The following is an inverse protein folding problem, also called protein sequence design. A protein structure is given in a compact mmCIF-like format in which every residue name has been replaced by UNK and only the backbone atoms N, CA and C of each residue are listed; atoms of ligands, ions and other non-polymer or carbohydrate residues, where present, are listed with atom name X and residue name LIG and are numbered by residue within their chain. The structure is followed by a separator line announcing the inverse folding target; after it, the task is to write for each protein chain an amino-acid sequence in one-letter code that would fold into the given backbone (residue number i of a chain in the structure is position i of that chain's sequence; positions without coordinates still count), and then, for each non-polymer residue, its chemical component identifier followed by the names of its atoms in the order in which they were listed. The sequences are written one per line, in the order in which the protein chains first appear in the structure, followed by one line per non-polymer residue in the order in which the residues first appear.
data_IF_745049266770
#
_entry.id   IF_745049266770
#
_cell.length_a   1.000
_cell.length_b   1.000
_cell.length_c   1.000
_cell.angle_alpha   90.00
_cell.angle_beta   90.00
_cell.angle_gamma   90.00
#
_symmetry.space_group_name_H-M   'P 1'
#
loop_
_entity.id
_entity.type
_entity.pdbx_description
1 polymer ?
#
# COMPACT_ATOMS: atom_id res chain seq x y z
N UNK A 1 74.83 17.67 32.17
CA UNK A 1 74.69 17.79 33.32
C UNK A 1 73.24 17.36 33.86
N UNK A 2 73.77 16.29 35.32
CA UNK A 2 73.36 16.12 36.97
C UNK A 2 71.81 15.56 36.62
N UNK A 3 71.55 15.16 36.67
CA UNK A 3 71.56 13.50 37.72
C UNK A 3 70.86 14.55 39.05
N UNK A 4 69.26 13.63 39.13
CA UNK A 4 68.78 13.08 40.41
C UNK A 4 68.17 12.07 40.55
N UNK A 5 68.56 10.64 41.36
CA UNK A 5 69.01 10.40 41.99
C UNK A 5 67.36 10.20 43.30
N UNK A 6 66.82 9.30 43.41
CA UNK A 6 67.25 7.84 43.83
C UNK A 6 66.32 6.89 44.39
N UNK A 7 66.42 5.52 43.58
CA UNK A 7 66.83 4.38 44.74
C UNK A 7 65.55 4.24 45.72
N UNK A 8 65.28 2.47 45.74
CA UNK A 8 65.85 1.33 46.12
C UNK A 8 64.57 0.08 46.10
N UNK A 9 65.54 -1.30 46.02
CA UNK A 9 65.60 -2.47 45.81
C UNK A 9 65.03 -3.07 46.73
N UNK A 10 65.35 -4.25 46.62
CA UNK A 10 64.45 -5.56 47.54
C UNK A 10 63.06 -6.27 47.72
N UNK A 11 62.82 -7.41 47.07
CA UNK A 11 63.41 -8.78 47.05
C UNK A 11 62.93 -9.92 45.86
N UNK A 12 63.62 -11.16 45.61
CA UNK A 12 63.50 -12.10 44.82
C UNK A 12 62.47 -12.95 46.30
N UNK A 13 61.02 -13.87 45.30
CA UNK A 13 60.53 -15.16 46.27
C UNK A 13 59.94 -15.48 45.28
N UNK A 14 60.86 -16.69 44.89
CA UNK A 14 60.04 -18.03 43.78
C UNK A 14 59.48 -18.52 44.57
N UNK A 15 58.42 -19.15 44.78
CA UNK A 15 57.64 -20.64 44.76
C UNK A 15 55.83 -20.78 44.11
N UNK A 16 56.74 -21.68 43.19
CA UNK A 16 55.72 -22.95 42.96
C UNK A 16 54.26 -22.86 42.73
N UNK A 17 53.84 -23.56 41.62
CA UNK A 17 52.88 -23.66 41.03
C UNK A 17 51.25 -24.40 41.59
N UNK A 18 50.36 -23.81 41.23
CA UNK A 18 49.13 -24.99 41.67
C UNK A 18 48.27 -24.33 40.25
N UNK A 19 48.10 -25.18 39.39
CA UNK A 19 47.19 -25.21 38.09
C UNK A 19 45.80 -25.83 38.84
N UNK A 20 44.90 -24.64 38.86
CA UNK A 20 43.86 -24.92 38.52
C UNK A 20 42.84 -25.11 37.36
N UNK A 21 42.82 -26.04 36.80
CA UNK A 21 42.42 -26.87 35.58
C UNK A 21 40.50 -26.42 36.30
N UNK A 22 40.29 -25.09 35.84
CA UNK A 22 38.41 -25.15 35.95
C UNK A 22 37.80 -26.12 35.03
N UNK A 23 37.34 -27.11 34.78
CA UNK A 23 36.79 -27.55 33.83
C UNK A 23 35.02 -26.79 34.02
N UNK A 24 34.94 -25.98 33.33
CA UNK A 24 33.86 -25.00 32.64
C UNK A 24 33.19 -26.21 31.63
N UNK A 25 32.25 -27.34 31.98
CA UNK A 25 31.46 -28.27 31.62
C UNK A 25 30.71 -27.02 30.90
N UNK A 26 31.26 -27.39 29.93
CA UNK A 26 30.30 -26.54 28.89
C UNK A 26 28.88 -27.54 28.43
N UNK A 27 27.75 -27.00 29.17
CA UNK A 27 26.42 -27.56 28.38
C UNK A 27 26.23 -27.17 26.99
N UNK A 28 26.66 -28.22 26.02
CA UNK A 28 26.50 -28.08 24.76
C UNK A 28 24.97 -28.15 24.72
N UNK A 29 24.36 -27.06 24.29
CA UNK A 29 23.26 -27.10 24.01
C UNK A 29 22.91 -27.97 23.14
N UNK A 30 21.78 -28.36 23.01
CA UNK A 30 21.31 -29.67 22.09
C UNK A 30 21.23 -29.22 20.93
N UNK A 31 22.05 -29.82 19.79
CA UNK A 31 21.84 -29.76 18.21
C UNK A 31 20.46 -28.60 17.91
N UNK A 32 20.37 -27.79 17.75
CA UNK A 32 18.82 -26.79 17.81
C UNK A 32 18.63 -27.52 16.26
N UNK A 33 17.66 -28.52 16.28
CA UNK A 33 17.16 -29.28 15.16
C UNK A 33 16.69 -28.28 14.41
N UNK A 34 17.68 -27.71 13.24
CA UNK A 34 17.75 -26.74 11.99
C UNK A 34 16.10 -27.23 11.29
N UNK A 35 14.97 -26.53 11.43
CA UNK A 35 13.98 -26.78 10.66
C UNK A 35 13.81 -26.40 9.26
N UNK A 36 13.53 -26.95 8.08
CA UNK A 36 13.68 -26.59 6.67
C UNK A 36 12.60 -26.08 6.36
N UNK A 37 12.40 -25.35 5.11
CA UNK A 37 11.63 -24.89 4.34
C UNK A 37 10.53 -25.90 4.20
N UNK A 38 10.51 -26.99 3.83
CA UNK A 38 9.74 -28.04 3.76
C UNK A 38 8.93 -28.42 4.76
N UNK A 39 9.62 -28.57 5.82
CA UNK A 39 8.84 -28.68 7.46
C UNK A 39 8.20 -27.39 7.60
N UNK A 40 8.68 -26.25 7.42
CA UNK A 40 7.97 -25.40 7.46
C UNK A 40 6.40 -25.35 6.91
N UNK A 41 7.01 -25.21 5.26
CA UNK A 41 5.50 -25.31 4.16
C UNK A 41 4.69 -26.41 4.91
N UNK A 42 5.17 -27.64 5.38
CA UNK A 42 3.80 -28.65 5.63
C UNK A 42 3.15 -28.05 7.08
N UNK A 43 3.44 -27.21 7.43
CA UNK A 43 3.03 -26.70 8.58
C UNK A 43 1.80 -25.88 8.19
N UNK A 44 2.37 -24.32 7.35
CA UNK A 44 1.75 -23.39 6.98
C UNK A 44 0.74 -23.60 6.40
N UNK A 45 1.12 -25.00 5.01
CA UNK A 45 -0.53 -25.39 4.43
C UNK A 45 -1.44 -25.81 4.95
N UNK A 46 -1.12 -26.42 6.29
CA UNK A 46 -2.16 -27.39 6.73
C UNK A 46 -2.52 -26.05 7.71
N UNK A 47 -2.46 -25.29 8.47
CA UNK A 47 -2.80 -24.14 9.40
C UNK A 47 -4.13 -23.17 8.11
N UNK A 48 -3.27 -22.83 7.27
CA UNK A 48 -4.03 -22.27 6.01
C UNK A 48 -5.38 -23.33 5.21
N UNK A 49 -4.97 -24.36 5.30
CA UNK A 49 -6.10 -24.81 4.96
C UNK A 49 -5.92 -25.17 3.14
N UNK A 50 -5.06 -24.88 2.57
CA UNK A 50 -4.66 -24.67 1.12
C UNK A 50 -3.00 -24.53 0.76
N UNK A 51 -2.53 -25.32 -0.04
CA UNK A 51 -1.32 -25.62 -0.61
C UNK A 51 -0.93 -23.75 -1.22
N UNK A 52 0.03 -23.47 -1.37
CA UNK A 52 0.45 -22.23 -1.99
C UNK A 52 1.80 -22.94 -3.40
N UNK A 53 1.63 -22.47 -4.52
CA UNK A 53 2.68 -23.00 -5.29
C UNK A 53 4.30 -22.64 -5.07
N UNK A 54 4.77 -23.05 -5.17
CA UNK A 54 6.51 -22.33 -5.11
C UNK A 54 7.19 -21.50 -5.64
N UNK A 55 6.06 -21.05 -6.90
CA UNK A 55 6.48 -19.38 -7.87
C UNK A 55 6.01 -18.05 -6.52
N UNK A 56 5.27 -18.41 -5.58
CA UNK A 56 4.95 -17.24 -4.66
C UNK A 56 5.97 -17.52 -3.33
N UNK A 57 7.21 -18.43 -3.61
CA UNK A 57 8.28 -18.19 -2.39
C UNK A 57 9.33 -18.00 -2.72
N UNK A 58 10.11 -17.16 -2.05
CA UNK A 58 11.73 -16.44 -1.95
C UNK A 58 12.09 -18.57 -1.91
N UNK A 59 13.28 -18.36 -2.45
CA UNK A 59 14.18 -19.52 -2.16
C UNK A 59 14.83 -19.13 -1.19
N UNK A 60 15.19 -20.55 -0.60
CA UNK A 60 15.84 -20.76 0.98
C UNK A 60 16.90 -21.61 0.59
N UNK A 61 18.26 -21.26 0.82
CA UNK A 61 19.26 -22.45 1.36
C UNK A 61 19.59 -22.65 2.68
N UNK A 62 19.69 -24.12 2.74
CA UNK A 62 19.76 -24.60 4.12
C UNK A 62 18.79 -24.05 5.45
N UNK A 63 18.92 -24.01 6.33
CA UNK A 63 18.54 -23.85 7.45
C UNK A 63 17.30 -22.58 7.61
N UNK A 64 16.61 -22.21 7.76
CA UNK A 64 15.84 -21.62 8.22
C UNK A 64 16.48 -20.58 9.33
N UNK A 65 16.10 -19.18 9.32
CA UNK A 65 16.56 -18.30 9.93
C UNK A 65 14.99 -17.99 10.83
N UNK A 66 14.67 -17.51 11.78
CA UNK A 66 13.34 -16.90 12.01
C UNK A 66 12.90 -15.59 11.01
N UNK A 67 13.49 -15.08 10.54
CA UNK A 67 13.34 -13.72 9.21
C UNK A 67 12.64 -14.62 8.16
N UNK A 68 13.54 -15.93 7.98
CA UNK A 68 12.87 -16.71 7.09
C UNK A 68 11.96 -17.07 6.99
N UNK A 69 11.79 -17.80 8.28
CA UNK A 69 10.47 -18.29 8.74
C UNK A 69 9.21 -16.86 8.20
N UNK A 70 9.19 -16.00 8.95
CA UNK A 70 8.52 -14.97 8.58
C UNK A 70 8.15 -14.30 7.29
N UNK A 71 9.31 -14.86 6.82
CA UNK A 71 8.96 -14.17 5.11
C UNK A 71 7.88 -15.45 4.69
N UNK A 72 8.05 -16.70 5.02
CA UNK A 72 7.13 -17.71 4.47
C UNK A 72 6.06 -17.52 4.42
N UNK A 73 6.01 -17.18 5.83
CA UNK A 73 4.36 -17.08 6.27
C UNK A 73 3.69 -16.36 5.49
N UNK A 74 4.22 -15.05 5.12
CA UNK A 74 3.69 -13.37 4.49
C UNK A 74 3.36 -13.74 3.27
N UNK A 75 4.84 -14.68 2.57
CA UNK A 75 4.48 -15.11 1.19
C UNK A 75 3.37 -16.00 1.07
N UNK A 76 3.09 -17.05 2.08
CA UNK A 76 1.95 -17.93 1.92
C UNK A 76 0.52 -17.12 2.13
N UNK A 77 0.68 -16.28 3.04
CA UNK A 77 -0.44 -15.40 2.84
C UNK A 77 -0.74 -14.68 1.94
N UNK A 78 -0.23 -14.14 1.34
CA UNK A 78 -0.14 -13.38 0.15
C UNK A 78 0.33 -11.92 0.50
N UNK A 79 1.05 -11.62 1.66
CA UNK A 79 1.84 -10.27 2.04
C UNK A 79 2.89 -10.17 1.06
N UNK A 80 3.54 -10.30 0.54
CA UNK A 80 4.77 -10.13 -0.24
C UNK A 80 4.82 -8.89 -0.54
N UNK A 81 4.13 -8.40 -1.31
CA UNK A 81 4.06 -7.13 -1.79
C UNK A 81 3.85 -5.96 -0.70
N UNK A 82 3.45 -5.93 0.32
CA UNK A 82 3.37 -5.21 1.89
C UNK A 82 4.99 -5.50 2.01
N UNK A 83 5.43 -6.35 2.33
CA UNK A 83 7.22 -6.25 2.40
C UNK A 83 7.61 -5.66 1.75
N UNK A 84 7.70 -5.84 0.13
CA UNK A 84 8.24 -4.58 -0.61
C UNK A 84 7.91 -3.56 -0.52
N UNK A 85 6.76 -3.12 -0.58
CA UNK A 85 6.31 -1.65 0.21
C UNK A 85 6.80 -0.91 1.24
N UNK A 86 7.04 -1.74 2.19
CA UNK A 86 7.81 -1.22 3.46
C UNK A 86 9.04 -1.19 2.95
N UNK A 87 10.04 -1.97 2.16
CA UNK A 87 11.57 -1.62 1.95
C UNK A 87 11.46 -0.56 1.07
N UNK A 88 11.00 -0.55 -0.06
CA UNK A 88 10.77 0.91 -0.67
C UNK A 88 10.50 2.10 0.32
N UNK A 89 9.82 1.82 0.98
CA UNK A 89 9.70 3.52 2.63
C UNK A 89 10.96 3.43 3.39
N UNK A 90 11.80 2.10 3.52
CA UNK A 90 13.00 1.96 3.95
C UNK A 90 14.06 2.36 3.16
N UNK A 91 14.30 2.35 1.86
CA UNK A 91 14.84 3.30 1.01
C UNK A 91 15.17 5.08 1.15
N UNK A 92 13.78 5.44 1.83
CA UNK A 92 13.49 6.58 1.57
C UNK A 92 14.52 7.29 3.02
N UNK A 93 15.40 8.49 3.05
CA UNK A 93 15.90 8.78 4.10
C UNK A 93 15.19 9.18 5.47
N UNK A 94 14.10 9.37 5.00
CA UNK A 94 12.95 9.73 6.57
C UNK A 94 12.76 8.24 7.55
N UNK A 95 12.78 7.56 6.70
CA UNK A 95 12.34 5.86 7.44
C UNK A 95 13.21 4.52 7.48
N UNK A 96 14.62 4.97 7.39
CA UNK A 96 15.92 3.99 7.51
C UNK A 96 15.80 2.38 8.11
N UNK A 97 14.76 3.08 9.21
CA UNK A 97 14.32 1.76 9.95
C UNK A 97 13.08 0.83 9.92
N UNK A 98 12.46 1.36 8.45
CA UNK A 98 11.38 0.71 8.01
C UNK A 98 11.89 -0.57 7.07
N UNK A 99 12.28 -1.61 7.17
CA UNK A 99 12.60 -2.77 6.65
C UNK A 99 11.31 -3.83 7.10
N UNK A 100 11.07 -4.24 5.86
CA UNK A 100 9.66 -5.36 5.29
C UNK A 100 9.55 -6.74 6.83
N UNK A 101 10.63 -6.83 7.09
CA UNK A 101 9.67 -8.47 7.61
C UNK A 101 10.13 -7.74 9.08
N UNK A 102 10.69 -7.35 9.20
CA UNK A 102 10.90 -6.95 11.28
C UNK A 102 9.91 -5.95 11.41
N UNK A 103 9.96 -4.72 10.55
CA UNK A 103 8.43 -3.52 10.76
C UNK A 103 6.94 -4.54 10.60
N UNK A 104 6.68 -5.35 9.54
CA UNK A 104 5.58 -6.29 9.63
C UNK A 104 5.35 -6.76 10.62
N UNK A 105 6.30 -7.87 11.12
CA UNK A 105 6.48 -8.59 12.41
C UNK A 105 5.92 -7.73 13.96
N UNK A 106 6.17 -6.43 14.03
CA UNK A 106 5.84 -5.41 15.02
C UNK A 106 4.44 -4.93 15.18
N UNK A 107 4.09 -4.60 13.75
CA UNK A 107 2.63 -3.95 13.17
C UNK A 107 1.62 -4.23 12.67
N UNK A 108 1.78 -6.27 12.31
CA UNK A 108 0.74 -6.72 12.05
C UNK A 108 -0.29 -7.20 13.03
N UNK A 109 -1.63 -7.57 12.86
CA UNK A 109 -2.23 -8.01 14.10
C UNK A 109 -2.87 -9.28 13.43
N UNK A 110 -3.21 -10.50 13.86
CA UNK A 110 -2.17 -10.50 15.13
C UNK A 110 -1.02 -10.74 15.16
N UNK A 111 -0.41 -10.15 16.04
CA UNK A 111 1.47 -10.48 16.25
C UNK A 111 1.73 -11.72 15.80
N UNK A 112 2.97 -11.86 15.35
CA UNK A 112 3.75 -13.26 15.18
C UNK A 112 4.34 -13.78 16.54
N UNK A 113 4.59 -14.84 17.11
CA UNK A 113 4.48 -15.27 18.53
C UNK A 113 6.00 -15.10 18.40
N UNK A 114 6.58 -14.50 19.36
CA UNK A 114 8.32 -14.58 19.78
C UNK A 114 9.19 -15.05 19.14
N UNK A 115 8.86 -16.59 19.07
CA UNK A 115 9.71 -17.84 18.73
C UNK A 115 9.88 -17.55 17.15
N UNK A 116 9.09 -16.40 16.66
CA UNK A 116 9.56 -16.39 15.05
C UNK A 116 9.87 -15.15 14.98
N UNK A 117 9.66 -14.10 16.02
CA UNK A 117 9.75 -12.32 15.84
C UNK A 117 11.07 -12.03 16.43
N UNK A 118 11.51 -12.49 17.42
CA UNK A 118 12.40 -12.13 18.38
C UNK A 118 14.08 -12.82 17.47
N UNK A 119 14.89 -11.62 17.55
CA UNK A 119 16.30 -12.54 16.94
C UNK A 119 15.91 -12.74 15.58
N UNK A 120 15.78 -11.92 14.51
CA UNK A 120 15.44 -12.40 13.46
C UNK A 120 16.78 -13.26 12.41
N UNK A 121 17.64 -13.54 12.71
CA UNK A 121 18.72 -13.46 12.16
C UNK A 121 19.57 -15.21 12.77
N UNK A 122 18.66 -15.68 14.24
CA UNK A 122 18.91 -16.44 14.49
C UNK A 122 18.11 -17.81 14.07
N UNK A 123 18.68 -19.30 13.93
CA UNK A 123 18.22 -20.47 13.13
C UNK A 123 16.84 -20.59 13.99
N UNK A 124 15.69 -21.21 13.31
CA UNK A 124 14.34 -21.10 13.56
C UNK A 124 14.49 -22.81 14.51
N UNK A 125 13.71 -22.98 15.67
CA UNK A 125 13.55 -23.76 16.60
C UNK A 125 12.74 -24.52 16.19
N UNK A 126 12.76 -26.00 16.37
CA UNK A 126 11.19 -26.80 16.40
C UNK A 126 10.00 -26.77 16.77
N UNK A 127 10.42 -26.11 18.02
CA UNK A 127 9.30 -25.47 19.18
C UNK A 127 8.45 -24.55 18.21
N UNK A 128 8.94 -23.38 17.66
CA UNK A 128 8.23 -22.41 16.67
C UNK A 128 7.40 -23.03 15.03
N UNK A 129 7.34 -23.90 15.34
CA UNK A 129 6.42 -24.47 13.96
C UNK A 129 5.22 -24.59 14.59
N UNK A 130 4.75 -25.12 15.67
CA UNK A 130 3.48 -24.98 16.39
C UNK A 130 3.32 -23.81 16.74
N UNK A 131 3.92 -22.91 17.35
CA UNK A 131 3.23 -21.49 17.41
C UNK A 131 3.29 -20.76 16.08
N UNK A 132 3.76 -20.78 14.88
CA UNK A 132 3.81 -20.63 13.81
C UNK A 132 2.24 -21.12 13.17
N UNK A 133 2.13 -22.38 13.05
CA UNK A 133 0.51 -23.06 13.12
C UNK A 133 -0.51 -22.40 13.74
N UNK A 134 -0.11 -22.41 14.93
CA UNK A 134 -1.69 -21.42 15.64
C UNK A 134 -1.58 -19.68 15.47
N UNK A 135 -0.38 -19.31 15.51
CA UNK A 135 -0.71 -18.18 14.65
C UNK A 135 -1.51 -17.39 13.10
N UNK A 136 -0.61 -18.81 12.52
CA UNK A 136 -1.57 -18.84 11.12
C UNK A 136 -3.13 -18.93 11.07
N UNK A 137 -3.49 -19.96 11.71
CA UNK A 137 -4.75 -20.20 12.45
C UNK A 137 -5.79 -18.82 12.77
N UNK A 138 -5.31 -18.42 13.64
CA UNK A 138 -5.62 -16.84 13.79
C UNK A 138 -5.63 -16.20 12.43
N UNK A 139 -4.41 -15.93 12.46
CA UNK A 139 -4.34 -14.69 11.24
C UNK A 139 -5.76 -15.18 9.81
N UNK A 140 -5.80 -16.49 9.33
CA UNK A 140 -6.62 -16.74 8.25
C UNK A 140 -7.89 -16.29 9.02
N UNK A 141 -8.20 -16.08 10.02
CA UNK A 141 -9.71 -15.78 10.79
C UNK A 141 -9.60 -13.74 10.35
N UNK A 142 -8.42 -13.06 10.80
CA UNK A 142 -8.65 -11.75 10.79
C UNK A 142 -7.63 -11.06 10.56
N UNK A 143 -6.35 -11.81 10.18
CA UNK A 143 -5.05 -10.75 9.69
C UNK A 143 -5.59 -9.63 9.09
N UNK A 144 -5.00 -8.35 9.68
CA UNK A 144 -4.69 -7.08 9.69
C UNK A 144 -3.79 -6.56 9.93
N UNK A 145 -3.51 -5.12 9.18
CA UNK A 145 -1.98 -4.44 8.87
C UNK A 145 -2.34 -2.97 8.75
N UNK A 146 -1.99 -2.06 9.11
CA UNK A 146 -2.32 -0.30 8.52
C UNK A 146 -1.12 -0.10 9.06
N UNK A 147 -0.57 0.72 7.91
CA UNK A 147 0.96 1.90 8.16
C UNK A 147 1.13 3.28 7.53
N UNK A 148 1.20 4.41 8.22
CA UNK A 148 1.49 5.50 7.53
C UNK A 148 2.35 6.19 7.52
N UNK A 149 3.03 6.99 6.46
CA UNK A 149 4.13 7.63 6.33
C UNK A 149 3.71 9.06 5.88
N UNK A 150 3.59 10.15 6.77
CA UNK A 150 3.69 11.38 6.66
C UNK A 150 4.63 12.09 6.38
N UNK A 151 5.08 12.74 4.98
CA UNK A 151 5.83 13.64 4.48
C UNK A 151 5.68 14.93 4.01
N UNK A 152 6.29 16.05 3.83
CA UNK A 152 6.22 17.33 3.28
C UNK A 152 4.68 17.68 2.80
N UNK A 153 3.70 17.76 3.52
CA UNK A 153 2.08 18.29 3.48
C UNK A 153 1.40 16.69 2.98
N UNK A 154 2.21 15.64 2.52
CA UNK A 154 1.21 14.15 1.98
C UNK A 154 1.64 13.12 3.04
N UNK A 155 0.59 12.24 3.51
CA UNK A 155 0.70 10.83 4.29
C UNK A 155 0.07 10.03 3.31
N UNK A 156 1.23 9.42 2.93
CA UNK A 156 0.86 7.79 2.36
C UNK A 156 0.72 7.10 3.39
N UNK A 157 -0.86 6.02 3.13
CA UNK A 157 -1.61 5.14 4.13
C UNK A 157 -1.58 3.92 3.20
N UNK A 158 -1.22 2.98 3.80
CA UNK A 158 -1.21 1.49 3.29
C UNK A 158 -2.39 1.32 4.53
N UNK A 159 -3.48 -0.17 3.75
CA UNK A 159 -4.08 -1.30 4.72
C UNK A 159 -4.32 -2.19 3.99
N UNK A 160 -3.57 -3.43 4.97
CA UNK A 160 -3.87 -4.90 4.47
C UNK A 160 -4.55 -5.46 5.30
N UNK A 161 -5.40 -6.47 4.77
CA UNK A 161 -6.17 -7.73 5.35
C UNK A 161 -6.54 -9.12 4.95
N UNK A 162 -7.14 -10.70 5.11
CA UNK A 162 -6.98 -11.05 4.77
C UNK A 162 -6.05 -12.01 4.17
N UNK A 163 -6.38 -13.36 4.09
CA UNK A 163 -5.09 -14.54 3.64
C UNK A 163 -5.57 -15.03 2.17
N UNK A 164 -4.59 -14.34 1.42
CA UNK A 164 -4.69 -15.02 -0.04
C UNK A 164 -4.92 -16.56 -0.27
N UNK A 165 -5.32 -17.16 -1.36
CA UNK A 165 -6.02 -18.27 -1.61
C UNK A 165 -5.47 -18.33 -3.51
N UNK A 166 -4.44 -19.30 -3.57
CA UNK A 166 -4.21 -19.20 -4.98
C UNK A 166 -5.60 -20.06 -5.66
N UNK A 167 -5.79 -21.06 -5.04
CA UNK A 167 -6.72 -21.52 -6.05
C UNK A 167 -8.20 -21.10 -5.91
N UNK A 168 -8.77 -19.81 -4.95
CA UNK A 168 -9.38 -18.71 -4.96
C UNK A 168 -9.85 -18.27 -6.34
N UNK A 169 -11.00 -17.95 -6.62
CA UNK A 169 -11.32 -17.10 -7.94
C UNK A 169 -10.82 -15.46 -7.33
N UNK A 170 -10.24 -14.89 -8.87
CA UNK A 170 -9.64 -13.66 -9.16
C UNK A 170 -10.23 -11.93 -7.95
N UNK A 171 -11.54 -12.29 -8.56
CA UNK A 171 -12.70 -11.24 -7.49
C UNK A 171 -13.49 -11.55 -6.19
N UNK A 172 -12.44 -12.56 -5.59
CA UNK A 172 -12.98 -13.40 -4.47
C UNK A 172 -14.11 -14.01 -4.64
N UNK A 173 -14.74 -14.73 -3.59
CA UNK A 173 -16.11 -15.73 -3.43
C UNK A 173 -17.05 -14.38 -2.43
N UNK A 174 -17.80 -14.03 -3.51
CA UNK A 174 -19.15 -13.02 -2.93
C UNK A 174 -20.02 -13.60 -2.00
N UNK A 175 -20.21 -15.10 -1.91
CA UNK A 175 -21.10 -15.93 -1.46
C UNK A 175 -20.62 -15.87 0.48
N UNK A 176 -18.89 -16.73 0.02
CA UNK A 176 -18.60 -17.25 1.53
C UNK A 176 -17.49 -16.39 1.95
N UNK A 177 -17.23 -14.90 1.44
CA UNK A 177 -16.12 -13.82 1.41
C UNK A 177 -15.58 -13.67 2.87
N UNK A 178 -15.30 -14.34 3.88
CA UNK A 178 -14.86 -14.08 5.10
C UNK A 178 -13.33 -13.48 4.76
N UNK A 179 -13.04 -13.26 5.16
CA UNK A 179 -10.95 -12.26 5.46
C UNK A 179 -10.34 -13.19 4.32
N UNK A 180 -11.22 -12.49 3.15
CA UNK A 180 -10.52 -12.19 1.71
C UNK A 180 -9.14 -11.29 1.23
N UNK A 181 -8.14 -11.69 0.66
CA UNK A 181 -7.37 -10.61 0.69
C UNK A 181 -7.51 -9.15 0.31
N UNK A 182 -7.48 -8.38 0.68
CA UNK A 182 -7.16 -6.62 0.29
C UNK A 182 -6.25 -5.81 0.64
N UNK A 183 -5.66 -5.31 -0.35
CA UNK A 183 -4.46 -4.09 0.01
C UNK A 183 -5.43 -2.81 -0.84
N UNK A 184 -5.16 -1.93 0.10
CA UNK A 184 -5.44 -0.43 -0.63
C UNK A 184 -4.19 0.46 -0.16
N UNK A 185 -3.69 1.72 -0.76
CA UNK A 185 -3.32 2.68 -0.70
C UNK A 185 -3.78 4.02 -0.70
N UNK A 186 -3.36 4.98 -0.20
CA UNK A 186 -4.43 6.25 0.32
C UNK A 186 -3.01 7.42 0.40
N UNK A 187 -3.10 8.39 -0.55
CA UNK A 187 -2.51 9.31 -0.15
C UNK A 187 -3.38 10.89 0.01
N UNK A 188 -3.07 11.29 1.36
CA UNK A 188 -3.99 12.47 2.32
C UNK A 188 -3.32 13.10 1.78
N UNK A 189 -3.69 14.49 1.73
CA UNK A 189 -3.20 15.54 1.18
C UNK A 189 -3.90 16.74 1.70
N UNK A 190 -3.14 17.38 2.23
CA UNK A 190 -4.41 19.23 2.57
C UNK A 190 -4.01 20.09 0.94
N UNK A 191 -4.66 19.99 0.64
CA UNK A 191 -5.13 20.97 -0.61
C UNK A 191 -4.46 22.15 -0.74
N UNK A 192 -4.76 22.88 0.38
CA UNK A 192 -3.99 24.39 1.00
C UNK A 192 -2.30 24.26 0.39
N UNK A 193 -1.73 23.59 1.00
CA UNK A 193 -0.78 23.11 1.09
C UNK A 193 -0.03 22.64 -0.08
N UNK A 194 -0.63 21.45 -0.58
CA UNK A 194 -0.09 20.43 -2.05
C UNK A 194 -1.04 20.74 -3.30
N UNK A 195 -0.35 21.72 -3.89
CA UNK A 195 -0.77 21.53 -5.18
C UNK A 195 -1.23 20.25 -6.13
N UNK A 196 -2.46 20.10 -6.55
CA UNK A 196 -3.25 19.38 -6.82
C UNK A 196 -3.23 19.23 -8.60
N UNK A 197 -3.35 18.85 -9.54
CA UNK A 197 -3.33 19.33 -10.84
C UNK A 197 -3.51 18.44 -11.82
N UNK A 198 -4.31 18.23 -12.77
CA UNK A 198 -4.51 17.20 -13.87
C UNK A 198 -3.31 17.40 -14.93
N UNK A 199 -2.68 16.03 -15.41
CA UNK A 199 -1.76 16.27 -16.00
C UNK A 199 -1.42 15.32 -16.92
N UNK A 200 -1.15 15.63 -18.25
CA UNK A 200 -1.93 14.93 -19.52
C UNK A 200 -0.78 14.19 -19.98
N UNK A 201 -0.53 12.55 -20.36
CA UNK A 201 0.43 11.97 -21.31
C UNK A 201 1.00 12.60 -22.14
N UNK A 202 0.34 13.71 -23.33
CA UNK A 202 0.87 14.36 -24.39
C UNK A 202 1.97 15.31 -23.52
N UNK A 203 2.41 15.85 -22.43
CA UNK A 203 2.97 16.48 -21.96
C UNK A 203 4.27 15.71 -21.82
N UNK A 204 4.47 14.36 -21.99
CA UNK A 204 5.09 13.74 -21.74
C UNK A 204 5.41 13.09 -23.06
N UNK A 205 5.18 13.59 -23.99
CA UNK A 205 5.37 12.71 -25.31
C UNK A 205 4.74 11.68 -26.12
N UNK A 206 3.81 10.94 -25.30
CA UNK A 206 2.88 10.05 -25.50
C UNK A 206 1.29 10.10 -25.38
N UNK A 207 0.51 9.50 -26.07
CA UNK A 207 -1.08 9.78 -26.50
C UNK A 207 -1.61 8.70 -24.94
N UNK A 208 -0.62 7.66 -24.50
CA UNK A 208 -1.09 7.48 -23.11
C UNK A 208 -0.09 7.31 -22.44
N UNK A 209 0.74 7.22 -21.47
CA UNK A 209 1.91 6.50 -20.06
C UNK A 209 1.41 6.01 -19.20
N UNK A 210 2.06 5.01 -18.68
CA UNK A 210 1.91 4.57 -17.35
C UNK A 210 1.93 5.95 -16.50
N UNK A 211 1.62 6.14 -14.99
CA UNK A 211 1.13 6.79 -14.03
C UNK A 211 2.43 7.05 -13.81
N UNK A 212 3.28 5.98 -13.09
CA UNK A 212 4.94 6.20 -13.46
C UNK A 212 5.58 7.20 -13.84
N UNK A 213 5.56 6.96 -15.35
CA UNK A 213 5.85 8.28 -16.34
C UNK A 213 5.53 9.34 -16.31
N UNK A 214 4.48 9.45 -16.49
CA UNK A 214 3.47 10.33 -16.50
C UNK A 214 4.09 11.27 -14.38
N UNK A 215 4.39 10.78 -13.75
CA UNK A 215 5.09 11.39 -12.47
C UNK A 215 6.43 11.99 -12.83
N UNK A 216 7.26 10.78 -13.01
CA UNK A 216 8.71 11.05 -13.02
C UNK A 216 9.44 12.09 -14.01
N UNK A 217 8.71 12.42 -15.23
CA UNK A 217 8.81 13.41 -16.30
C UNK A 217 8.43 14.90 -15.69
N UNK A 218 7.17 14.78 -14.88
CA UNK A 218 6.78 16.33 -14.49
C UNK A 218 7.71 16.42 -13.02
N UNK A 219 8.40 17.90 -13.20
CA UNK A 219 9.12 18.56 -12.57
C UNK A 219 8.67 18.81 -10.61
N UNK A 220 9.00 18.08 -9.88
CA UNK A 220 8.61 18.48 -8.21
C UNK A 220 7.25 17.54 -8.18
N UNK A 221 6.80 16.41 -8.63
CA UNK A 221 5.87 15.61 -8.72
C UNK A 221 6.13 14.88 -7.45
N UNK A 222 5.19 14.80 -6.42
CA UNK A 222 5.50 14.41 -5.11
C UNK A 222 4.50 12.79 -4.90
N UNK A 223 3.15 12.89 -5.68
CA UNK A 223 2.59 12.00 -5.21
C UNK A 223 1.85 11.86 -6.95
N UNK A 224 1.10 11.14 -6.86
CA UNK A 224 0.24 10.71 -8.08
C UNK A 224 -1.03 9.95 -8.26
N UNK A 225 -1.89 10.05 -9.06
CA UNK A 225 -2.96 8.78 -9.25
C UNK A 225 -3.44 9.25 -10.49
N UNK A 226 -4.30 7.86 -10.55
CA UNK A 226 -5.35 7.79 -12.08
C UNK A 226 -6.30 8.64 -11.84
N UNK A 227 -6.76 9.14 -13.34
CA UNK A 227 -7.83 9.89 -13.24
C UNK A 227 -8.78 9.65 -13.54
N UNK A 228 -10.10 10.32 -14.52
CA UNK A 228 -11.32 9.96 -14.72
C UNK A 228 -11.78 9.13 -15.59
N UNK A 229 -12.49 8.78 -16.08
CA UNK A 229 -12.82 8.05 -17.08
C UNK A 229 -12.26 8.22 -18.51
N UNK A 230 -12.06 7.59 -19.13
CA UNK A 230 -11.47 7.60 -21.02
C UNK A 230 -12.04 6.63 -21.89
N UNK A 231 -12.52 6.81 -23.22
CA UNK A 231 -11.85 6.44 -24.63
C UNK A 231 -10.98 6.26 -24.94
N UNK A 232 -10.25 5.34 -25.59
CA UNK A 232 -9.07 5.63 -26.14
C UNK A 232 -8.23 6.50 -25.79
N UNK A 233 -7.88 7.63 -26.21
CA UNK A 233 -6.98 8.98 -25.66
C UNK A 233 -8.39 10.32 -25.03
N UNK A 234 -9.41 10.13 -25.03
CA UNK A 234 -10.23 11.34 -24.89
C UNK A 234 -11.17 10.79 -23.59
N UNK A 235 -11.24 11.90 -22.36
CA UNK A 235 -12.02 11.71 -21.23
C UNK A 235 -13.22 11.76 -21.49
N UNK A 236 -14.30 11.13 -20.45
CA UNK A 236 -15.40 10.69 -20.60
C UNK A 236 -16.09 11.58 -19.42
N UNK A 237 -16.24 12.31 -20.00
CA UNK A 237 -17.24 13.39 -18.87
C UNK A 237 -16.85 14.70 -19.01
N UNK A 238 -16.95 15.79 -18.55
CA UNK A 238 -15.99 17.33 -18.61
C UNK A 238 -14.38 16.87 -17.56
N UNK A 239 -14.19 17.64 -18.06
CA UNK A 239 -12.24 17.90 -18.20
C UNK A 239 -12.06 18.97 -18.40
N UNK A 240 -11.74 19.57 -16.92
CA UNK A 240 -11.06 20.88 -17.06
C UNK A 240 -9.99 20.43 -16.38
N UNK A 241 -8.57 21.26 -16.80
CA UNK A 241 -7.28 21.27 -16.50
C UNK A 241 -6.63 22.61 -16.56
N UNK A 242 -6.11 23.17 -15.43
CA UNK A 242 -5.54 25.05 -15.20
C UNK A 242 -6.04 25.42 -15.52
N UNK A 243 -7.26 25.62 -15.45
CA UNK A 243 -8.22 26.55 -15.82
C UNK A 243 -9.03 26.29 -17.47
N UNK A 244 -8.26 25.50 -18.37
CA UNK A 244 -8.57 24.83 -19.87
C UNK A 244 -9.40 24.07 -19.63
N UNK A 245 -10.63 24.17 -20.49
CA UNK A 245 -11.55 22.80 -20.60
C UNK A 245 -11.49 21.89 -21.94
N UNK A 246 -10.70 20.54 -21.47
CA UNK A 246 -10.33 19.87 -22.50
C UNK A 246 -11.51 18.93 -23.02
N UNK A 247 -12.37 19.00 -21.95
CA UNK A 247 -14.05 18.15 -22.78
C UNK A 247 -14.81 19.04 -21.80
N UNK A 248 -15.56 19.62 -22.31
CA UNK A 248 -16.99 20.21 -21.80
C UNK A 248 -18.49 19.23 -21.66
N UNK A 249 -17.98 18.29 -22.57
CA UNK A 249 -19.24 17.08 -22.39
C UNK A 249 -19.70 16.56 -21.11
N UNK A 250 -20.95 17.43 -20.68
CA UNK A 250 -21.40 16.78 -19.49
C UNK A 250 -21.83 15.93 -19.62
N UNK A 251 -22.41 14.82 -19.00
CA UNK A 251 -22.77 13.70 -18.58
C UNK A 251 -23.53 13.55 -17.62
N UNK A 252 -25.34 14.16 -17.57
CA UNK A 252 -26.58 14.16 -16.52
C UNK A 252 -26.54 12.78 -15.21
N UNK A 253 -26.43 13.02 -14.46
CA UNK A 253 -26.12 11.91 -13.40
C UNK A 253 -25.00 11.55 -12.79
N UNK A 254 -24.30 12.05 -13.82
CA UNK A 254 -22.37 11.56 -13.18
C UNK A 254 -21.83 12.71 -12.29
N UNK A 255 -21.31 12.21 -10.90
CA UNK A 255 -21.08 13.02 -10.48
C UNK A 255 -19.27 13.37 -10.66
N UNK A 256 -18.80 14.43 -10.43
CA UNK A 256 -17.58 14.99 -10.66
C UNK A 256 -16.82 15.87 -8.84
N UNK A 257 -15.45 15.75 -9.12
CA UNK A 257 -14.72 16.39 -8.61
C UNK A 257 -13.78 17.70 -9.24
N UNK A 258 -14.34 19.02 -8.27
CA UNK A 258 -13.72 20.31 -8.47
C UNK A 258 -13.16 20.97 -7.34
N UNK A 259 -11.39 21.70 -8.51
CA UNK A 259 -10.66 21.98 -6.96
C UNK A 259 -10.41 23.28 -7.65
N UNK A 260 -9.04 24.00 -6.83
CA UNK A 260 -8.46 25.04 -7.63
C UNK A 260 -6.96 25.44 -6.46
N UNK A 261 -6.22 26.49 -7.36
CA UNK A 261 -4.66 26.71 -6.69
C UNK A 261 -5.11 27.09 -5.20
N UNK A 262 -5.89 27.60 -4.82
CA UNK A 262 -6.17 28.08 -3.04
C UNK A 262 -6.35 26.83 -2.76
N UNK A 263 -6.65 25.68 -2.99
CA UNK A 263 -7.09 24.47 -2.20
C UNK A 263 -8.70 24.74 -1.97
N UNK A 264 -9.84 25.33 -2.24
CA UNK A 264 -11.01 24.88 -2.80
C UNK A 264 -11.25 23.70 -3.38
N UNK A 265 -12.23 22.93 -2.78
CA UNK A 265 -12.43 22.03 -3.38
C UNK A 265 -14.13 21.68 -3.19
N UNK A 266 -14.93 21.00 -4.22
CA UNK A 266 -16.05 20.42 -4.07
C UNK A 266 -16.44 19.09 -5.05
N UNK A 267 -17.12 18.26 -4.29
CA UNK A 267 -17.96 17.34 -4.72
C UNK A 267 -19.20 17.66 -5.55
N UNK A 268 -19.43 17.30 -6.42
CA UNK A 268 -20.80 17.54 -7.48
C UNK A 268 -21.56 16.53 -7.54
N UNK A 269 -22.86 16.42 -7.11
CA UNK A 269 -23.56 15.40 -7.53
C UNK A 269 -24.83 15.51 -8.52
N UNK A 270 -24.15 15.43 -9.52
CA UNK A 270 -24.42 15.28 -10.84
C UNK A 270 -25.85 15.17 -10.85
N UNK A 271 -26.81 14.36 -10.63
CA UNK A 271 -28.52 14.24 -10.17
C UNK A 271 -29.20 15.79 -10.45
N UNK A 272 -28.27 16.93 -9.45
CA UNK A 272 -29.00 18.31 -8.97
C UNK A 272 -28.18 19.54 -9.55
N UNK A 273 -27.52 18.95 -10.53
CA UNK A 273 -26.35 19.95 -11.42
C UNK A 273 -26.98 19.57 -12.66
N UNK A 274 -27.87 20.71 -13.37
CA UNK A 274 -27.91 20.94 -14.48
C UNK A 274 -26.88 20.53 -15.93
N UNK A 275 -26.11 21.07 -15.76
CA UNK A 275 -24.87 21.51 -16.13
C UNK A 275 -23.58 21.81 -15.81
N UNK A 276 -22.64 21.22 -15.62
CA UNK A 276 -21.40 21.33 -14.78
C UNK A 276 -20.47 22.68 -15.96
N UNK A 277 -20.48 22.07 -17.09
CA UNK A 277 -20.13 23.40 -18.55
C UNK A 277 -20.37 24.74 -18.01
N UNK A 278 -21.50 25.15 -17.96
CA UNK A 278 -22.76 26.10 -18.76
C UNK A 278 -23.04 26.76 -16.46
N UNK A 279 -22.64 26.10 -15.61
CA UNK A 279 -22.98 26.45 -14.56
C UNK A 279 -21.86 27.50 -13.80
N UNK A 280 -21.93 28.77 -14.52
CA UNK A 280 -20.25 29.73 -13.67
C UNK A 280 -20.25 29.50 -12.21
N UNK A 281 -21.27 28.96 -11.65
CA UNK A 281 -20.61 28.90 -10.09
C UNK A 281 -19.27 27.97 -9.84
N UNK A 282 -19.09 27.02 -11.08
CA UNK A 282 -17.90 26.41 -10.96
C UNK A 282 -16.54 26.62 -11.77
N UNK A 283 -16.77 27.99 -11.99
CA UNK A 283 -16.13 28.44 -13.02
C UNK A 283 -14.49 29.23 -12.17
N UNK A 284 -14.82 29.13 -10.58
CA UNK A 284 -13.69 29.14 -9.85
C UNK A 284 -12.87 27.94 -9.62
N UNK A 285 -13.10 26.72 -10.16
CA UNK A 285 -12.51 25.41 -9.88
C UNK A 285 -11.77 25.35 -11.49
N UNK A 286 -10.54 25.71 -11.47
CA UNK A 286 -9.29 25.75 -12.32
C UNK A 286 -9.17 23.96 -12.91
N UNK A 287 -9.08 22.93 -11.77
CA UNK A 287 -9.13 21.82 -11.86
C UNK A 287 -10.84 20.89 -11.86
N UNK A 288 -11.78 20.07 -12.88
CA UNK A 288 -12.99 19.40 -12.88
C UNK A 288 -12.39 18.03 -13.94
N UNK A 289 -12.91 16.96 -12.70
CA UNK A 289 -12.83 15.63 -13.58
C UNK A 289 -14.61 15.17 -13.23
N UNK A 290 -15.24 14.93 -14.24
CA UNK A 290 -16.36 13.96 -14.26
C UNK A 290 -16.03 12.43 -14.04
N UNK A 291 -16.53 11.92 -13.31
CA UNK A 291 -16.42 10.29 -12.77
C UNK A 291 -17.61 9.68 -12.45
N UNK A 292 -17.65 9.39 -11.13
CA UNK A 292 -18.89 8.27 -10.24
C UNK A 292 -18.47 7.04 -10.48
N UNK A 293 -19.56 6.43 -9.57
CA UNK A 293 -20.60 6.74 -8.90
C UNK A 293 -20.09 7.69 -7.22
N UNK A 294 -20.91 8.58 -6.80
CA UNK A 294 -20.75 8.93 -5.38
C UNK A 294 -20.66 8.11 -4.36
N UNK A 295 -19.91 7.70 -3.69
CA UNK A 295 -19.52 6.93 -2.58
C UNK A 295 -20.41 7.64 -1.41
N UNK A 296 -19.75 8.71 -0.67
CA UNK A 296 -20.67 8.92 0.63
C UNK A 296 -20.80 10.56 0.13
N UNK A 297 -22.16 11.06 0.62
CA UNK A 297 -22.18 12.32 1.21
C UNK A 297 -22.86 12.36 2.17
N UNK A 298 -22.35 13.91 2.88
CA UNK A 298 -22.78 13.88 4.36
C UNK A 298 -22.39 13.19 5.76
N UNK A 299 -21.50 12.10 4.82
CA UNK A 299 -20.74 10.96 6.28
C UNK A 299 -21.63 9.57 5.73
N UNK A 300 -23.04 9.43 4.90
CA UNK A 300 -23.40 8.12 4.81
C UNK A 300 -22.88 8.10 3.26
N UNK A 301 -22.59 6.54 3.33
CA UNK A 301 -23.05 5.94 2.01
C UNK A 301 -23.97 6.33 0.89
N UNK A 302 -23.65 7.13 -0.38
CA UNK A 302 -24.52 7.17 -1.07
C UNK A 302 -25.40 6.05 -1.54
N UNK A 303 -26.43 6.05 -2.21
CA UNK A 303 -27.29 4.97 -2.75
C UNK A 303 -26.80 4.90 -4.33
N UNK A 304 -26.86 4.02 -5.10
CA UNK A 304 -26.59 3.51 -6.51
C UNK A 304 -27.34 5.02 -7.47
N UNK A 305 -27.90 5.76 -7.25
CA UNK A 305 -28.44 6.90 -7.97
C UNK A 305 -28.11 7.30 -9.32
N UNK A 306 -26.84 7.18 -9.75
CA UNK A 306 -26.17 7.29 -10.83
C UNK A 306 -26.71 6.25 -11.89
N UNK A 307 -27.68 4.74 -11.57
CA UNK A 307 -27.65 3.72 -12.51
C UNK A 307 -26.75 3.27 -12.63
N UNK A 308 -24.83 3.17 -12.04
CA UNK A 308 -24.37 2.44 -12.73
C UNK A 308 -24.51 1.43 -13.18
N UNK A 309 -24.09 0.70 -13.79
CA UNK A 309 -24.61 -0.74 -14.42
C UNK A 309 -24.14 -1.81 -13.37
N UNK A 310 -25.10 -2.88 -13.19
CA UNK A 310 -24.60 -4.06 -12.42
C UNK A 310 -23.20 -4.81 -12.61
N UNK A 311 -22.36 -4.50 -13.96
CA UNK A 311 -21.31 -5.30 -13.70
C UNK A 311 -19.94 -5.13 -13.20
N UNK A 312 -20.12 -3.40 -13.13
CA UNK A 312 -19.55 -2.67 -12.45
C UNK A 312 -19.83 -2.08 -10.85
N UNK A 313 -21.24 -2.04 -10.61
CA UNK A 313 -21.68 -2.41 -8.98
C UNK A 313 -21.38 -3.38 -8.41
N UNK A 314 -21.87 -4.31 -8.66
CA UNK A 314 -22.06 -5.76 -7.89
C UNK A 314 -20.62 -6.46 -7.97
N UNK A 315 -20.17 -6.75 -9.11
CA UNK A 315 -18.60 -7.37 -8.95
C UNK A 315 -17.30 -6.85 -8.24
N UNK A 316 -16.89 -7.08 -7.48
CA UNK A 316 -15.22 -6.45 -7.40
C UNK A 316 -14.32 -6.37 -8.40
N UNK A 317 -13.72 -5.62 -8.21
CA UNK A 317 -12.74 -4.98 -9.34
C UNK A 317 -11.51 -4.04 -8.61
N UNK A 318 -10.24 -3.77 -8.73
CA UNK A 318 -9.93 -2.65 -8.39
C UNK A 318 -10.34 -1.27 -8.65
N UNK A 319 -10.38 -0.75 -7.39
CA UNK A 319 -11.01 0.61 -7.30
C UNK A 319 -10.12 1.98 -7.18
N UNK A 320 -10.46 3.25 -7.67
CA UNK A 320 -9.86 4.44 -7.96
C UNK A 320 -10.91 5.19 -7.04
N UNK A 321 -10.47 6.30 -5.89
CA UNK A 321 -11.57 6.92 -5.25
C UNK A 321 -10.62 8.40 -5.11
N UNK A 322 -11.48 9.20 -4.91
CA UNK A 322 -11.39 10.53 -4.11
C UNK A 322 -12.39 10.80 -2.90
N UNK A 323 -11.68 11.34 -1.68
CA UNK A 323 -13.22 11.67 -0.74
C UNK A 323 -12.29 13.03 -0.03
N UNK A 324 -12.99 13.47 1.12
CA UNK A 324 -12.81 14.29 2.26
C UNK A 324 -12.94 13.69 3.31
N UNK A 325 -12.17 14.25 4.57
CA UNK A 325 -13.20 14.10 5.97
C UNK A 325 -13.28 16.00 6.41
N UNK A 326 -13.56 16.56 5.12
CA UNK A 326 -13.66 18.45 5.46
C UNK A 326 -12.36 18.55 5.95
N UNK A 327 -11.08 18.15 6.16
CA UNK A 327 -9.69 18.62 6.50
C UNK A 327 -8.41 18.10 5.43
N UNK A 328 -8.58 17.06 5.10
CA UNK A 328 -7.98 16.41 4.05
C UNK A 328 -8.29 15.91 2.92
N UNK A 329 -7.85 15.89 1.93
CA UNK A 329 -8.28 15.28 0.71
C UNK A 329 -7.62 14.03 0.54
N UNK A 330 -8.23 12.67 0.19
CA UNK A 330 -7.60 11.23 0.14
C UNK A 330 -7.81 10.72 -1.67
N UNK A 331 -6.96 10.31 -1.96
CA UNK A 331 -6.38 10.09 -3.13
C UNK A 331 -6.06 8.42 -3.32
N UNK A 332 -6.98 7.37 -2.81
CA UNK A 332 -7.34 5.99 -2.62
C UNK A 332 -7.56 5.09 -4.07
N UNK A 333 -6.75 4.28 -3.88
CA UNK A 333 -6.46 2.81 -4.56
C UNK A 333 -6.94 1.57 -4.02
N UNK A 334 -7.24 0.78 -4.44
CA UNK A 334 -7.75 -0.30 -4.07
C UNK A 334 -7.29 -1.32 -5.03
N UNK A 335 -6.46 -2.35 -4.71
CA UNK A 335 -5.87 -3.35 -5.68
C UNK A 335 -6.77 -4.20 -6.00
N UNK A 336 -7.11 -5.44 -7.12
CA UNK A 336 -8.06 -6.55 -7.35
C UNK A 336 -7.69 -7.26 -8.01
N UNK A 337 -8.30 -8.19 -8.45
CA UNK A 337 -8.36 -9.04 -9.51
C UNK A 337 -6.96 -10.04 -9.30
N UNK A 338 -6.50 -10.32 -8.10
CA UNK A 338 -5.69 -11.32 -7.56
C UNK A 338 -5.92 -11.86 -6.40
N UNK A 339 -5.94 -13.31 -6.04
CA UNK A 339 -6.63 -13.81 -5.29
C UNK A 339 -5.69 -14.39 -4.51
N UNK A 340 -4.26 -14.18 -4.48
CA UNK A 340 -3.22 -13.98 -3.42
C UNK A 340 -2.93 -12.61 -2.76
N UNK A 341 -2.74 -11.80 -3.58
CA UNK A 341 -2.80 -10.27 -3.03
C UNK A 341 -3.77 -9.15 -2.58
N UNK A 342 -4.77 -9.13 -3.52
CA UNK A 342 -6.46 -8.52 -3.28
C UNK A 342 -7.30 -9.12 -4.21
N UNK A 343 -8.07 -9.26 -3.80
CA UNK A 343 -9.78 -9.73 -4.98
C UNK A 343 -10.56 -8.07 -5.33
N UNK A 344 -10.20 -6.93 -4.84
CA UNK A 344 -10.92 -5.82 -4.88
C UNK A 344 -12.18 -5.44 -4.21
N UNK A 345 -12.66 -4.56 -4.79
CA UNK A 345 -14.12 -4.33 -4.18
C UNK A 345 -15.43 -3.76 -4.81
N UNK A 346 -16.52 -4.45 -4.24
CA UNK A 346 -17.61 -3.56 -5.21
C UNK A 346 -17.71 -2.69 -4.54
N UNK A 347 -18.69 -1.95 -5.88
CA UNK A 347 -18.94 -0.13 -5.28
C UNK A 347 -19.59 -0.30 -3.89
N UNK A 348 -20.43 -0.95 -3.55
CA UNK A 348 -21.04 -1.23 -1.73
C UNK A 348 -20.00 -1.51 -0.51
N UNK A 349 -18.96 -2.34 -0.79
CA UNK A 349 -18.05 -2.43 -0.02
C UNK A 349 -17.04 -1.03 -0.26
N UNK A 350 -16.54 -0.39 -1.35
CA UNK A 350 -15.98 0.97 -1.41
C UNK A 350 -16.87 2.18 -0.42
N UNK A 351 -18.03 1.72 -0.44
CA UNK A 351 -18.85 3.07 -0.12
C UNK A 351 -18.54 2.62 2.03
N UNK A 352 -18.35 1.31 2.24
CA UNK A 352 -18.62 1.27 3.45
C UNK A 352 -16.94 1.81 3.74
N UNK A 353 -16.36 1.28 3.00
CA UNK A 353 -14.83 1.41 3.10
C UNK A 353 -14.43 2.75 3.57
N UNK A 354 -15.01 3.80 2.46
CA UNK A 354 -15.03 5.66 2.65
C UNK A 354 -15.21 5.85 3.90
N UNK A 355 -16.81 4.88 4.52
CA UNK A 355 -17.46 5.71 5.39
C UNK A 355 -16.63 5.15 7.16
N UNK A 356 -15.89 4.02 6.55
CA UNK A 356 -14.82 3.63 8.00
C UNK A 356 -13.74 3.94 7.90
N UNK A 357 -12.95 4.62 6.75
CA UNK A 357 -12.31 6.01 6.82
C UNK A 357 -12.35 7.51 7.55
N UNK A 358 -14.15 7.64 7.65
CA UNK A 358 -14.33 8.56 8.25
C UNK A 358 -14.40 10.11 7.50
N UNK A 359 -14.57 9.23 6.11
CA UNK A 359 -14.91 10.33 4.82
C UNK A 359 -16.44 10.58 4.54
N UNK A 360 -16.32 12.51 4.81
CA UNK A 360 -17.73 12.87 4.71
C UNK A 360 -17.99 12.91 3.81
N UNK A 361 -16.99 13.14 2.33
CA UNK A 361 -17.97 13.25 0.73
C UNK A 361 -16.86 12.19 0.38
N UNK A 362 -17.63 11.36 -0.54
CA UNK A 362 -16.61 10.62 -1.51
C UNK A 362 -16.70 10.61 -2.83
N UNK A 363 -16.17 10.05 -3.80
CA UNK A 363 -15.95 9.67 -5.42
C UNK A 363 -15.63 8.90 -5.91
N UNK A 364 -16.02 7.38 -6.81
CA UNK A 364 -15.00 6.85 -7.57
C UNK A 364 -14.89 7.66 -8.75
N UNK A 365 -13.38 7.05 -9.01
CA UNK A 365 -12.88 7.42 -10.45
C UNK A 365 -12.74 6.39 -11.13
N UNK A 366 -11.57 6.55 -12.55
CA UNK A 366 -11.67 5.06 -13.05
C UNK A 366 -10.80 3.86 -12.32
N UNK A 367 -11.15 3.08 -12.37
CA UNK A 367 -10.63 1.24 -11.62
C UNK A 367 -9.91 0.68 -12.86
N UNK A 368 -10.06 -1.06 -12.14
CA UNK A 368 -9.65 -2.22 -13.04
C UNK A 368 -8.12 -1.87 -13.21
N UNK A 369 -7.88 -1.73 -14.47
CA UNK A 369 -6.41 -2.06 -14.80
C UNK A 369 -6.00 -0.15 -15.07
N UNK A 370 -6.53 0.55 -15.13
CA UNK A 370 -6.57 2.16 -14.57
C UNK A 370 -5.87 2.40 -13.29
N UNK A 371 -5.76 1.61 -12.16
CA UNK A 371 -6.04 2.00 -10.77
C UNK A 371 -3.98 1.84 -10.54
N UNK A 372 -3.80 2.80 -10.10
CA UNK A 372 -1.97 2.88 -9.68
C UNK A 372 -2.03 4.30 -8.67
N UNK A 373 -1.46 3.93 -8.08
CA UNK A 373 -0.96 5.03 -7.00
C UNK A 373 0.72 5.02 -6.81
N UNK A 374 0.99 6.25 -6.94
CA UNK A 374 2.96 6.66 -7.10
C UNK A 374 2.97 7.70 -5.89
N UNK A 375 4.22 7.49 -5.56
CA UNK A 375 4.59 8.37 -4.24
C UNK A 375 5.78 8.17 -4.16
N UNK A 376 6.56 9.40 -4.30
CA UNK A 376 7.85 9.95 -3.84
C UNK A 376 8.99 8.89 -4.84
N UNK A 377 9.22 8.91 -6.51
CA UNK A 377 9.49 7.57 -6.85
C UNK A 377 8.98 6.69 -6.94
N UNK A 378 7.95 5.70 -6.46
CA UNK A 378 7.42 4.39 -6.34
C UNK A 378 6.15 4.52 -6.07
N UNK A 379 6.09 2.85 -7.31
CA UNK A 379 4.63 2.68 -7.40
C UNK A 379 3.93 1.78 -5.88
N UNK A 380 3.35 2.08 -4.99
CA UNK A 380 2.22 1.74 -4.09
C UNK A 380 0.43 1.28 -4.25
N UNK A 381 0.83 0.24 -5.49
CA UNK A 381 -0.23 -0.51 -5.92
C UNK A 381 0.01 -1.64 -7.32
N UNK A 382 -0.86 -2.24 -6.95
CA UNK A 382 -0.14 -4.18 -7.21
C UNK A 382 -1.03 -3.70 -9.14
N UNK A 383 -0.23 -3.35 -10.03
CA UNK A 383 -1.37 -3.37 -11.70
C UNK A 383 -2.09 -4.72 -11.74
N UNK A 384 -3.40 -4.67 -12.29
CA UNK A 384 -4.20 -5.47 -12.42
C UNK A 384 -4.45 -6.46 -13.63
N UNK A 385 -3.41 -6.38 -14.70
CA UNK A 385 -3.65 -6.53 -15.78
C UNK A 385 -2.49 -7.86 -15.97
N UNK A 386 -2.61 -8.62 -17.16
CA UNK A 386 -2.20 -9.72 -17.37
C UNK A 386 -0.41 -9.48 -17.51
N UNK A 387 -0.22 -8.52 -17.57
CA UNK A 387 1.50 -7.96 -18.21
C UNK A 387 2.25 -7.51 -16.87
N UNK A 388 1.37 -7.78 -15.28
CA UNK A 388 2.28 -6.91 -14.68
C UNK A 388 2.84 -5.45 -14.64
N UNK A 389 2.07 -5.05 -15.48
CA UNK A 389 2.56 -3.72 -16.09
C UNK A 389 1.93 -2.30 -15.66
N UNK A 390 1.95 -1.23 -15.15
CA UNK A 390 0.68 -0.22 -15.46
C UNK A 390 0.21 -0.10 -16.78
N UNK A 391 -1.26 -0.16 -16.63
CA UNK A 391 -1.78 0.59 -18.07
C UNK A 391 -1.27 1.86 -18.48
N UNK A 392 -0.96 2.11 -19.55
CA UNK A 392 -1.01 3.12 -20.10
C UNK A 392 -2.66 4.25 -20.33
N UNK A 393 -1.95 5.05 -19.58
CA UNK A 393 -3.69 6.26 -18.69
C UNK A 393 -3.25 7.64 -20.15
N UNK A 394 -4.30 8.21 -20.56
CA UNK A 394 -4.31 9.64 -21.35
C UNK A 394 -3.78 10.98 -20.26
N UNK A 395 -4.41 11.03 -19.13
CA UNK A 395 -4.64 11.64 -17.82
C UNK A 395 -4.52 10.80 -16.55
N UNK A 396 -3.53 11.87 -15.67
CA UNK A 396 -3.77 11.28 -14.31
C UNK A 396 -3.53 12.65 -13.40
N UNK A 397 -4.29 12.38 -12.16
CA UNK A 397 -4.01 13.92 -10.96
C UNK A 397 -2.41 13.41 -10.16
N UNK A 398 -2.23 15.02 -10.46
CA UNK A 398 -0.40 14.80 -10.25
C UNK A 398 -0.45 15.40 -8.48
N UNK A 399 0.21 15.57 -7.62
CA UNK A 399 0.78 16.51 -6.16
C UNK A 399 2.04 16.71 -6.44
N UNK A 400 1.98 18.12 -6.49
CA UNK A 400 3.10 18.93 -6.64
C UNK A 400 4.27 19.35 -4.85
N UNK A 401 5.06 19.64 -4.90
CA UNK A 401 5.84 20.07 -4.07
C UNK A 401 5.04 21.88 -4.36
N UNK A 402 5.18 22.70 -2.75
CA UNK A 402 4.71 24.34 -2.93
C UNK A 402 5.70 24.47 -4.07
N UNK A 403 5.18 25.57 -4.71
CA UNK A 403 5.96 26.27 -5.81
C UNK A 403 6.33 25.08 -7.04
N UNK A 404 5.86 24.42 -7.39
CA UNK A 404 6.31 23.25 -8.49
C UNK A 404 4.52 23.22 -8.99
N UNK A 405 4.35 23.12 -10.73
CA UNK A 405 3.31 22.53 -10.90
C UNK A 405 3.19 22.08 -12.68
N UNK A 406 2.44 21.59 -12.96
CA UNK A 406 2.34 21.10 -14.57
C UNK A 406 2.93 21.66 -15.16
N UNK A 407 3.86 21.92 -16.02
CA UNK A 407 4.37 22.55 -17.35
C UNK A 407 3.42 23.51 -18.34
N UNK A 408 3.28 24.78 -18.18
CA UNK A 408 2.15 25.52 -18.65
C UNK A 408 2.57 25.56 -20.26
#
# INVERSE_FOLDING_TARGET
MKKFFANKAVRKAFVIAASFAAAAGALRAAPVTAVTAEELKSVVFRALGHEVPQKYFSQYDGALTRGDALRLCFEAMGWDFVIKAVDQIGILPEWPEAEGISYLARTISPRPPEALASALDEPLGAEALKEASDWLVECAKSVHWKASFAWNGTELIMIKRGVGNPAGPANGDMKKGVNEPMFAALLAVDMKSIPCQIATAVMVGANKAPLATIAVENFGVVGGINGGYFAGVKPIGVLRRQGYTDSAKFWPNRSAFGWNERGEYVFIDGRVTASISNDHSFDKFTEVLQAGPLLVKGGVPAPNSEKVHPNVLNFRHPRTFVGSNGRRVFWGVVDGRDSMHSVGMTIEELRKFCAQLSLTEALNLDGGGSSSLWWRGMTFSLPSNASDRERPIPYAVLMFEPGAGVRQ
#
